data_IF_445995075931
#
_entry.id   IF_445995075931
#
_cell.length_a   1.000
_cell.length_b   1.000
_cell.length_c   1.000
_cell.angle_alpha   90.00
_cell.angle_beta   90.00
_cell.angle_gamma   90.00
#
_symmetry.space_group_name_H-M   'P 1'
#
loop_
_entity.id
_entity.type
_entity.pdbx_description
1 polymer ?
#
# COMPACT_ATOMS: atom_id res chain seq x y z
N UNK A 1 0.02 -34.56 -4.92
CA UNK A 1 -0.43 -32.96 -4.56
C UNK A 1 -1.09 -32.48 -5.17
N UNK A 2 -2.22 -32.09 -4.62
CA UNK A 2 -3.26 -31.09 -5.01
C UNK A 2 -2.73 -29.72 -5.38
N UNK A 3 -2.75 -29.59 -6.78
CA UNK A 3 -2.06 -28.25 -7.65
C UNK A 3 -2.86 -27.52 -6.97
N UNK A 4 -3.67 -26.80 -6.30
CA UNK A 4 -4.78 -25.93 -6.13
C UNK A 4 -3.78 -24.70 -5.69
N UNK A 5 -3.20 -23.99 -6.26
CA UNK A 5 -2.49 -22.59 -6.12
C UNK A 5 -3.14 -21.54 -5.34
N UNK A 6 -3.06 -22.02 -3.89
CA UNK A 6 -4.43 -21.35 -3.41
C UNK A 6 -2.96 -20.03 -2.72
N UNK A 7 -3.64 -18.67 -2.82
CA UNK A 7 -2.89 -17.33 -2.32
C UNK A 7 -3.36 -16.95 -0.87
N UNK A 8 -2.89 -17.43 -0.06
CA UNK A 8 -3.48 -16.50 1.53
C UNK A 8 -2.85 -15.33 1.81
N UNK A 9 -3.78 -14.21 2.31
CA UNK A 9 -3.21 -13.25 2.96
C UNK A 9 -3.05 -13.43 4.40
N UNK A 10 -1.94 -13.52 4.88
CA UNK A 10 -1.63 -14.50 6.37
C UNK A 10 -0.53 -12.78 6.81
N UNK A 11 -0.15 -13.33 8.53
CA UNK A 11 0.45 -12.30 9.43
C UNK A 11 -0.29 -11.34 9.89
N UNK A 12 -1.69 -10.94 9.93
CA UNK A 12 -2.44 -10.11 10.35
C UNK A 12 -1.84 -9.97 12.41
N UNK A 13 -1.42 -11.06 12.64
CA UNK A 13 -0.80 -11.31 13.89
C UNK A 13 -0.42 -10.26 15.23
N UNK A 14 0.35 -9.39 14.00
CA UNK A 14 0.87 -7.94 13.98
C UNK A 14 0.06 -6.48 14.78
N UNK A 15 -1.15 -6.62 13.92
CA UNK A 15 -2.21 -5.76 13.69
C UNK A 15 -2.93 -4.85 15.14
N UNK A 16 -3.24 -4.02 14.90
CA UNK A 16 -3.50 -3.56 15.80
C UNK A 16 -5.26 -3.08 15.62
N UNK A 17 -5.77 -3.25 16.80
CA UNK A 17 -7.47 -2.63 16.62
C UNK A 17 -7.50 -0.53 16.20
N UNK A 18 -7.69 -0.46 15.17
CA UNK A 18 -8.03 0.62 14.78
C UNK A 18 -8.59 1.96 15.93
N UNK A 19 -9.18 0.99 17.36
CA UNK A 19 -8.86 1.71 18.19
C UNK A 19 -7.98 2.25 19.34
N UNK A 20 -6.95 1.02 19.02
CA UNK A 20 -5.84 1.29 20.17
C UNK A 20 -4.87 2.12 19.53
N UNK A 21 -5.32 2.56 18.04
CA UNK A 21 -4.56 3.54 16.83
C UNK A 21 -4.63 4.71 17.14
N UNK A 22 -6.01 4.68 18.09
CA UNK A 22 -6.01 6.30 18.47
C UNK A 22 -5.19 6.90 19.54
N UNK A 23 -5.21 6.79 20.72
CA UNK A 23 -4.23 6.64 21.73
C UNK A 23 -2.80 6.66 21.36
N UNK A 24 -2.31 6.46 20.62
CA UNK A 24 -0.62 6.09 20.33
C UNK A 24 -0.15 7.11 19.81
N UNK A 25 1.03 7.51 20.76
CA UNK A 25 2.39 8.56 20.59
C UNK A 25 2.51 8.93 18.95
N UNK A 26 2.52 9.66 18.72
CA UNK A 26 2.82 10.22 17.50
C UNK A 26 3.42 9.15 16.16
N UNK A 27 3.94 8.06 16.31
CA UNK A 27 5.26 7.29 15.40
C UNK A 27 4.25 6.54 14.75
N UNK A 28 4.61 6.60 13.39
CA UNK A 28 3.84 5.78 12.87
C UNK A 28 4.79 4.49 12.04
N UNK A 29 4.38 3.16 12.18
CA UNK A 29 4.70 2.47 12.11
C UNK A 29 4.06 1.57 10.64
N UNK A 30 5.47 0.93 9.80
CA UNK A 30 4.77 0.21 8.96
C UNK A 30 6.21 0.32 7.89
N UNK A 31 5.74 -0.48 6.44
CA UNK A 31 6.67 -0.73 5.45
C UNK A 31 6.21 0.00 4.55
N UNK A 32 7.09 1.25 4.41
CA UNK A 32 6.83 2.92 3.95
C UNK A 32 6.37 2.52 2.34
N UNK A 33 7.15 1.72 1.36
CA UNK A 33 6.44 1.78 0.29
C UNK A 33 5.43 1.75 0.14
N UNK A 34 4.35 0.84 1.31
CA UNK A 34 2.98 0.11 1.05
C UNK A 34 2.28 1.09 1.69
N UNK A 35 2.60 2.14 2.48
CA UNK A 35 1.79 2.69 3.68
C UNK A 35 0.96 4.02 2.72
N UNK A 36 -0.32 4.35 3.02
CA UNK A 36 -1.43 4.95 2.39
C UNK A 36 -0.68 6.63 3.30
N UNK A 37 -0.90 7.83 1.95
CA UNK A 37 -0.20 8.82 1.98
C UNK A 37 -1.11 9.52 3.03
N UNK A 38 -2.14 9.25 3.68
CA UNK A 38 -2.83 9.55 4.61
C UNK A 38 -2.25 9.33 6.29
N UNK A 39 -1.81 7.87 6.49
CA UNK A 39 -0.88 7.65 7.39
C UNK A 39 0.34 7.94 7.22
N UNK A 40 0.87 8.73 6.08
CA UNK A 40 2.04 9.21 5.98
C UNK A 40 2.03 10.71 6.50
N UNK A 41 1.15 11.47 6.47
CA UNK A 41 0.77 12.67 7.20
C UNK A 41 0.01 12.13 8.57
N UNK A 42 0.43 11.53 9.15
CA UNK A 42 -0.01 11.20 10.89
C UNK A 42 -1.69 11.00 11.06
N UNK A 43 -2.47 10.83 9.75
CA UNK A 43 -4.06 10.73 9.82
C UNK A 43 -4.53 9.28 10.72
N UNK A 44 -5.12 8.83 11.34
CA UNK A 44 -5.87 7.82 11.55
C UNK A 44 -5.53 6.73 10.29
N UNK A 45 -5.62 5.03 11.28
CA UNK A 45 -5.82 4.09 10.07
C UNK A 45 -7.07 3.98 9.85
N UNK A 46 -7.35 3.93 8.55
CA UNK A 46 -8.78 3.25 7.93
C UNK A 46 -8.54 2.13 6.94
N UNK A 47 -10.26 1.86 6.92
CA UNK A 47 -9.78 0.42 5.86
C UNK A 47 -9.26 1.17 4.45
N UNK A 48 -9.85 2.00 4.07
CA UNK A 48 -8.91 2.87 2.81
C UNK A 48 -7.38 2.48 2.76
N UNK A 49 -6.78 2.44 3.68
CA UNK A 49 -5.51 2.60 3.81
C UNK A 49 -4.81 0.84 3.71
N UNK A 50 -5.77 0.29 3.92
CA UNK A 50 -5.30 -1.73 3.66
C UNK A 50 -5.61 -1.65 1.93
N UNK A 51 -6.71 -0.85 1.37
CA UNK A 51 -6.83 -0.98 0.12
C UNK A 51 -5.91 0.03 -0.40
N UNK A 52 -5.40 0.65 0.00
CA UNK A 52 -3.72 1.57 -0.67
C UNK A 52 -3.03 0.40 -0.36
N UNK A 53 -2.40 -0.22 0.54
CA UNK A 53 -1.70 -1.67 0.63
C UNK A 53 -1.74 -2.57 -0.11
N UNK A 54 -2.96 -2.67 -0.28
CA UNK A 54 -3.38 -4.03 -1.46
C UNK A 54 -2.93 -3.28 -2.67
N UNK A 55 -3.48 -2.48 -3.26
CA UNK A 55 -2.71 -1.92 -4.85
C UNK A 55 -1.38 -2.03 -4.76
N UNK A 56 -0.35 -1.52 -3.71
CA UNK A 56 0.78 -1.87 -4.16
C UNK A 56 1.37 -3.38 -3.83
N UNK A 57 1.04 -4.67 -3.30
CA UNK A 57 1.02 -5.94 -3.43
C UNK A 57 0.48 -5.97 -5.22
N UNK A 58 -0.81 -5.62 -5.75
CA UNK A 58 -1.03 -6.21 -6.92
C UNK A 58 0.21 -5.16 -7.99
N UNK A 59 0.68 -4.10 -7.69
CA UNK A 59 2.07 -3.68 -8.44
C UNK A 59 3.05 -4.30 -8.50
N UNK A 60 3.24 -5.00 -7.15
CA UNK A 60 4.15 -6.03 -6.85
C UNK A 60 4.43 -7.33 -7.84
N UNK A 61 3.42 -7.68 -7.84
CA UNK A 61 2.67 -9.20 -8.33
C UNK A 61 2.25 -8.87 -9.99
N UNK A 62 2.62 -7.75 -10.42
CA UNK A 62 3.19 -7.37 -11.73
C UNK A 62 4.40 -7.19 -11.73
N UNK A 63 5.36 -6.98 -11.69
CA UNK A 63 6.20 -6.21 -11.53
C UNK A 63 7.27 -6.92 -10.94
N UNK A 64 6.98 -8.21 -9.59
CA UNK A 64 7.93 -8.98 -9.39
C UNK A 64 9.04 -8.79 -8.38
N UNK A 65 8.68 -6.69 -8.35
CA UNK A 65 9.69 -6.40 -7.32
C UNK A 65 9.08 -5.66 -6.59
N UNK A 66 9.80 -5.27 -5.61
CA UNK A 66 9.11 -4.31 -4.00
C UNK A 66 8.64 -3.14 -4.73
N UNK A 67 7.20 -2.16 -4.63
CA UNK A 67 7.31 -0.73 -4.89
C UNK A 67 8.76 0.20 -4.44
N UNK A 68 8.90 1.09 -5.28
CA UNK A 68 10.19 2.04 -5.23
C UNK A 68 11.24 1.03 -4.73
N UNK A 69 11.76 0.29 -5.86
CA UNK A 69 13.16 -0.79 -5.60
C UNK A 69 14.06 0.73 -6.01
N UNK A 70 15.14 0.46 -5.11
CA UNK A 70 16.42 1.29 -5.40
C UNK A 70 15.81 2.58 -5.09
N UNK A 71 15.12 3.22 -4.30
CA UNK A 71 15.06 4.15 -3.81
C UNK A 71 14.98 4.09 -2.07
N UNK A 72 15.82 5.60 -1.70
CA UNK A 72 15.96 5.67 -0.04
C UNK A 72 14.07 5.99 0.48
N UNK A 73 14.38 5.10 1.49
CA UNK A 73 13.02 4.76 2.52
C UNK A 73 13.39 6.17 3.05
N UNK A 74 12.98 7.46 2.84
CA UNK A 74 13.33 8.31 3.61
C UNK A 74 12.46 9.97 3.57
N UNK A 75 12.62 10.48 4.21
CA UNK A 75 11.36 11.62 4.03
C UNK A 75 10.80 12.05 2.46
N UNK A 76 11.82 11.96 1.77
CA UNK A 76 11.76 12.52 0.03
C UNK A 76 10.62 11.75 -0.11
N UNK A 77 10.87 10.69 -0.14
CA UNK A 77 10.11 9.25 -0.71
C UNK A 77 8.74 9.41 0.14
N UNK A 78 8.89 9.79 1.37
CA UNK A 78 7.28 10.34 1.84
C UNK A 78 6.74 11.42 1.37
N UNK A 79 7.35 12.30 0.85
CA UNK A 79 6.59 13.72 0.22
C UNK A 79 6.13 13.37 -0.90
N UNK A 80 7.15 12.68 -1.72
CA UNK A 80 6.75 12.02 -3.35
C UNK A 80 5.43 11.18 -2.91
N UNK A 81 5.80 9.99 -2.21
CA UNK A 81 4.18 9.56 -2.11
C UNK A 81 2.73 10.42 -1.87
N UNK A 82 3.11 10.91 -0.98
CA UNK A 82 2.17 12.47 -0.33
C UNK A 82 1.57 13.11 -1.62
N UNK A 83 2.71 13.60 -2.67
CA UNK A 83 2.26 14.23 -3.79
C UNK A 83 1.48 13.75 -5.01
N UNK A 84 1.03 12.34 -5.27
CA UNK A 84 0.47 10.94 -5.73
C UNK A 84 1.83 10.55 -6.64
N UNK A 85 2.86 10.65 -6.27
CA UNK A 85 3.40 9.63 -6.95
C UNK A 85 3.56 7.95 -6.77
N UNK A 86 3.44 7.67 -7.91
CA UNK A 86 3.24 6.09 -7.45
C UNK A 86 4.20 5.09 -9.01
N UNK A 87 4.12 3.95 -8.82
CA UNK A 87 5.39 3.23 -9.64
C UNK A 87 4.58 3.07 -11.03
N UNK A 88 5.50 2.87 -11.51
CA UNK A 88 5.34 2.84 -13.18
C UNK A 88 4.79 1.57 -13.35
N UNK A 89 3.50 1.91 -14.16
CA UNK A 89 2.77 0.44 -14.66
C UNK A 89 3.72 -0.38 -15.59
N UNK A 90 3.58 -1.52 -15.30
CA UNK A 90 4.51 -2.60 -16.21
C UNK A 90 3.49 -2.90 -17.40
N UNK A 91 4.34 -2.81 -18.71
CA UNK A 91 3.84 -2.90 -19.56
C UNK A 91 3.23 -4.63 -19.92
N UNK A 92 2.17 -4.47 -20.37
CA UNK A 92 1.36 -5.96 -20.92
C UNK A 92 0.81 -5.82 -19.28
N UNK A 93 0.12 -5.55 -18.49
CA UNK A 93 -0.21 -5.47 -17.38
C UNK A 93 -1.52 -5.22 -18.16
N UNK A 94 -2.66 -5.99 -17.64
CA UNK A 94 -4.01 -5.97 -18.28
C UNK A 94 -4.88 -4.96 -17.67
N UNK A 95 -5.48 -4.26 -19.16
CA UNK A 95 -6.31 -2.93 -18.62
C UNK A 95 -7.29 -2.99 -17.18
N UNK A 96 -7.63 -3.86 -16.94
CA UNK A 96 -9.10 -4.22 -16.13
C UNK A 96 -7.65 -4.57 -14.51
N UNK A 97 -6.98 -4.88 -14.95
CA UNK A 97 -6.03 -4.57 -13.51
C UNK A 97 -5.82 -3.65 -13.16
N UNK A 98 -5.21 -2.43 -14.08
CA UNK A 98 -4.56 -1.29 -13.86
C UNK A 98 -5.60 -0.02 -13.56
N UNK A 99 -7.05 -0.58 -13.89
CA UNK A 99 -7.80 0.34 -13.73
C UNK A 99 -8.11 -0.35 -12.36
N UNK A 100 -8.58 -1.32 -11.89
CA UNK A 100 -8.29 -1.75 -10.13
C UNK A 100 -7.18 -1.17 -9.15
N UNK A 101 -6.18 -1.69 -9.66
CA UNK A 101 -4.84 -0.69 -9.11
C UNK A 101 -4.93 0.67 -8.87
N UNK A 102 -5.53 1.13 -10.28
CA UNK A 102 -5.54 2.82 -9.60
C UNK A 102 -6.27 3.40 -8.69
N UNK A 103 -7.48 2.49 -8.82
CA UNK A 103 -9.10 2.83 -8.18
C UNK A 103 -8.61 3.05 -6.33
N UNK A 104 -7.61 1.47 -6.44
CA UNK A 104 -7.30 1.28 -4.55
C UNK A 104 -6.00 2.03 -4.41
N UNK A 105 -5.02 3.12 -5.28
CA UNK A 105 -4.19 3.94 -4.92
C UNK A 105 -4.30 5.14 -5.15
N UNK A 106 -5.73 5.30 -5.36
CA UNK A 106 -6.13 7.11 -5.53
C UNK A 106 -5.79 7.79 -3.80
N UNK A 107 -5.58 8.92 -4.50
CA UNK A 107 -5.04 9.98 -3.46
C UNK A 107 -5.99 10.28 -2.65
N UNK A 108 -7.33 10.07 -3.01
CA UNK A 108 -8.75 10.25 -1.80
C UNK A 108 -9.09 9.11 -1.56
N UNK A 109 -9.26 8.80 -0.38
CA UNK A 109 -9.41 7.36 0.21
C UNK A 109 -10.48 7.35 0.07
N UNK A 110 -11.87 8.28 -0.09
CA UNK A 110 -13.08 7.89 -0.75
C UNK A 110 -13.62 7.65 -2.01
N UNK A 111 -12.59 7.52 -3.33
CA UNK A 111 -13.06 7.65 -4.37
C UNK A 111 -13.13 5.61 -5.34
#
# INVERSE_FOLDING_TARGET
MSDNHELFIIDLGLCKPISDLQDSDDKIYGVLPYMAPEILRNKPYTPESDIYSFSMMMWEFTSGITPFKGKAHDHHLILSVCEGKRPKIIENTPKCYIDLMKKCWDPSPSN
#
